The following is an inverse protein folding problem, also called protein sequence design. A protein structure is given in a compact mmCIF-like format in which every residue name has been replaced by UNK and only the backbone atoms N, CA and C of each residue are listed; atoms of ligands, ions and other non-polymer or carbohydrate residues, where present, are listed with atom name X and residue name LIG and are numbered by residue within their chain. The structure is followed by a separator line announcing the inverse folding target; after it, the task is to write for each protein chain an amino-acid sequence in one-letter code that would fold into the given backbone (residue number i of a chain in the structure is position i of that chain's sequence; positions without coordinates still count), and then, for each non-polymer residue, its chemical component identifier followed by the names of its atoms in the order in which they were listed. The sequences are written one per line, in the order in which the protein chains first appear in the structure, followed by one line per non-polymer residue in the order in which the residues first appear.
data_IF_019436643106
#
_entry.id   IF_019436643106
#
_cell.length_a   1.000
_cell.length_b   1.000
_cell.length_c   1.000
_cell.angle_alpha   90.00
_cell.angle_beta   90.00
_cell.angle_gamma   90.00
#
_symmetry.space_group_name_H-M   'P 1'
#
loop_
_entity.id
_entity.type
_entity.pdbx_description
1 polymer ?
#
# COMPACT_ATOMS: atom_id res chain seq x y z
N UNK A 1 -8.28 6.60 -1.87
CA UNK A 1 -7.16 7.07 -1.42
C UNK A 1 -5.56 6.36 -1.51
N UNK A 2 -4.88 6.47 -1.30
CA UNK A 2 -3.73 5.82 -1.65
C UNK A 2 -2.55 6.20 -0.56
N UNK A 3 -1.92 4.65 -0.23
CA UNK A 3 -1.07 5.04 1.13
C UNK A 3 0.06 5.00 0.79
N UNK A 4 1.71 5.88 1.34
CA UNK A 4 2.83 5.77 1.04
C UNK A 4 3.21 4.71 0.98
N UNK A 5 3.24 3.62 1.42
CA UNK A 5 3.29 2.13 0.97
C UNK A 5 3.74 1.56 -0.38
N UNK A 6 2.04 1.72 -0.89
CA UNK A 6 2.03 0.67 -2.06
C UNK A 6 3.07 2.31 -3.58
N UNK A 7 3.10 3.43 -3.09
CA UNK A 7 3.50 4.12 -3.40
C UNK A 7 5.21 3.43 -3.51
N UNK A 8 6.07 3.57 -2.60
CA UNK A 8 7.11 2.37 -2.39
C UNK A 8 7.08 1.15 -3.26
N UNK A 9 6.16 0.49 -3.09
CA UNK A 9 6.25 -0.59 -4.09
C UNK A 9 5.98 -0.51 -5.70
N UNK A 10 5.36 0.41 -5.68
CA UNK A 10 5.31 0.75 -7.40
C UNK A 10 7.00 1.18 -7.96
N UNK A 11 7.06 1.95 -6.74
CA UNK A 11 8.90 2.57 -6.89
C UNK A 11 9.44 1.59 -7.24
N UNK A 12 9.84 0.87 -5.99
CA UNK A 12 10.49 -0.32 -6.22
C UNK A 12 10.42 -1.10 -7.30
N UNK A 13 9.08 -1.44 -8.12
CA UNK A 13 9.16 -2.28 -9.07
C UNK A 13 9.69 -2.07 -10.42
N UNK A 14 9.01 -0.50 -10.28
CA UNK A 14 9.88 0.48 -11.48
C UNK A 14 11.89 0.41 -11.27
N UNK A 15 12.42 0.88 -10.27
CA UNK A 15 13.45 0.54 -10.09
C UNK A 15 14.62 -0.70 -10.39
N UNK A 16 13.54 -1.43 -10.21
CA UNK A 16 13.87 -3.34 -10.63
C UNK A 16 13.81 -3.40 -12.10
N UNK A 17 13.04 -3.06 -12.48
CA UNK A 17 12.35 -2.89 -14.21
C UNK A 17 13.87 -2.00 -14.73
N UNK A 18 13.93 -0.56 -14.28
CA UNK A 18 15.28 -0.01 -15.26
C UNK A 18 16.50 -0.54 -14.86
N UNK A 19 16.43 -1.47 -13.89
CA UNK A 19 18.07 -2.36 -13.67
C UNK A 19 17.96 -3.36 -14.97
N UNK A 20 17.01 -4.35 -15.24
CA UNK A 20 17.06 -5.45 -15.76
C UNK A 20 16.66 -5.55 -16.67
N UNK A 21 15.71 -4.39 -17.49
CA UNK A 21 15.19 -4.32 -18.97
C UNK A 21 14.88 -2.38 -18.82
N UNK A 22 16.08 -1.84 -19.44
CA UNK A 22 16.05 -0.57 -19.28
C UNK A 22 14.66 -0.08 -20.25
N UNK A 23 14.67 -0.51 -21.14
CA UNK A 23 13.30 -0.13 -22.20
C UNK A 23 12.10 -0.03 -21.55
N UNK A 24 11.57 -1.51 -21.12
CA UNK A 24 10.45 -1.75 -20.21
C UNK A 24 10.44 -0.48 -18.89
N UNK A 25 12.11 -0.41 -18.05
CA UNK A 25 11.78 0.27 -16.99
C UNK A 25 11.68 2.03 -17.34
N UNK A 26 11.82 2.20 -18.64
CA UNK A 26 11.54 3.67 -19.21
C UNK A 26 10.05 4.22 -19.32
N UNK A 27 9.43 2.92 -19.48
CA UNK A 27 8.50 2.74 -20.18
C UNK A 27 7.26 2.99 -18.29
N UNK A 28 7.48 2.11 -18.04
CA UNK A 28 6.70 2.20 -16.43
C UNK A 28 6.84 3.77 -15.71
N UNK A 29 8.83 3.77 -15.99
CA UNK A 29 8.65 5.10 -15.12
C UNK A 29 7.79 6.24 -15.50
N UNK A 30 7.90 6.78 -16.98
CA UNK A 30 6.94 7.25 -17.13
C UNK A 30 5.20 7.31 -17.48
N UNK A 31 4.75 6.13 -16.78
CA UNK A 31 3.64 5.95 -16.39
C UNK A 31 3.42 6.19 -15.24
N UNK A 32 4.53 5.88 -14.37
CA UNK A 32 4.22 5.86 -12.68
C UNK A 32 4.38 7.44 -12.39
N UNK A 33 5.15 7.84 -13.13
CA UNK A 33 5.10 10.24 -13.06
C UNK A 33 4.47 10.65 -13.91
N UNK A 34 3.83 10.74 -15.04
CA UNK A 34 2.90 11.09 -15.59
C UNK A 34 1.15 10.57 -15.40
N UNK A 35 1.70 8.97 -14.79
CA UNK A 35 -0.81 8.81 -14.94
C UNK A 35 -0.49 9.06 -13.52
N UNK A 36 0.01 7.91 -12.67
CA UNK A 36 -0.13 7.41 -11.74
C UNK A 36 0.00 8.32 -10.34
N UNK A 37 1.37 8.98 -10.00
CA UNK A 37 1.62 10.04 -8.86
C UNK A 37 0.08 11.11 -9.33
N UNK A 38 0.49 11.79 -10.22
CA UNK A 38 -0.60 12.52 -10.57
C UNK A 38 -2.43 12.65 -10.10
N UNK A 39 -2.51 11.43 -10.37
CA UNK A 39 -4.01 10.61 -10.45
C UNK A 39 -3.85 10.68 -8.82
N UNK A 40 -2.92 10.47 -8.00
CA UNK A 40 -3.46 10.37 -6.33
C UNK A 40 -3.03 11.60 -5.45
N UNK A 41 -2.15 12.93 -6.36
CA UNK A 41 -2.12 14.06 -5.98
C UNK A 41 -2.70 14.45 -4.53
N UNK A 42 -2.49 14.85 -3.70
CA UNK A 42 -3.31 15.29 -2.72
C UNK A 42 -4.11 14.30 -1.71
N UNK A 43 -3.77 12.61 -2.10
CA UNK A 43 -4.65 11.45 -1.71
C UNK A 43 -3.46 10.37 -1.43
N UNK A 44 -2.61 10.89 -1.22
CA UNK A 44 -0.88 10.11 -0.69
C UNK A 44 -1.11 10.51 0.79
N UNK A 45 -1.20 9.11 1.68
CA UNK A 45 -0.88 9.76 3.47
C UNK A 45 0.24 9.53 3.98
N UNK A 46 0.69 10.24 4.69
CA UNK A 46 1.72 10.17 5.13
C UNK A 46 1.69 9.17 7.16
N UNK A 47 2.68 8.22 6.88
CA UNK A 47 2.64 7.07 8.26
C UNK A 47 3.32 8.46 9.00
N UNK A 48 2.34 8.51 9.79
CA UNK A 48 2.92 8.91 11.08
C UNK A 48 2.89 8.33 12.43
N UNK A 49 3.04 9.10 13.67
CA UNK A 49 3.52 8.24 14.81
C UNK A 49 2.11 7.70 15.15
N UNK A 50 1.02 8.26 15.06
CA UNK A 50 -0.32 7.33 15.23
C UNK A 50 -0.45 6.10 14.25
N UNK A 51 -0.05 5.78 13.45
CA UNK A 51 -0.28 4.92 12.04
C UNK A 51 1.24 3.64 12.29
N UNK A 52 1.68 4.44 12.92
CA UNK A 52 3.15 3.56 13.39
C UNK A 52 3.12 2.64 14.78
N UNK A 53 2.35 3.28 15.82
CA UNK A 53 1.73 2.85 16.89
C UNK A 53 0.84 1.66 16.83
N UNK A 54 -0.24 2.20 15.92
CA UNK A 54 -1.49 0.89 15.56
C UNK A 54 -0.90 0.03 15.04
N UNK A 55 0.48 0.12 14.22
CA UNK A 55 1.11 -0.80 13.03
C UNK A 55 1.79 -1.59 13.95
N UNK A 56 2.10 -1.41 15.42
CA UNK A 56 3.26 -2.12 16.30
C UNK A 56 2.07 -2.77 17.23
N UNK A 57 1.29 -2.49 17.23
CA UNK A 57 -0.23 -3.29 18.32
C UNK A 57 -0.86 -4.78 17.21
N UNK A 58 -0.77 -4.68 15.45
CA UNK A 58 -1.23 -5.50 14.76
C UNK A 58 -0.21 -6.97 14.77
N UNK A 59 1.38 -6.75 15.62
CA UNK A 59 1.96 -7.43 15.17
C UNK A 59 1.90 -8.34 16.66
N UNK A 60 0.99 -8.47 17.04
CA UNK A 60 0.72 -8.96 18.66
C UNK A 60 -0.47 -9.72 19.19
N UNK A 61 -0.70 -11.14 19.63
CA UNK A 61 0.59 -11.91 19.50
C UNK A 61 1.13 -12.30 18.25
N UNK A 62 0.82 -12.48 17.27
CA UNK A 62 1.22 -12.83 15.68
C UNK A 62 2.36 -11.81 15.39
N UNK A 63 3.21 -11.79 14.47
CA UNK A 63 3.96 -11.08 13.84
C UNK A 63 3.20 -11.28 12.43
N UNK A 64 2.61 -10.38 11.67
CA UNK A 64 2.67 -9.67 10.86
C UNK A 64 3.74 -8.49 9.69
N UNK A 65 3.08 -9.24 8.20
CA UNK A 65 4.02 -8.56 7.24
C UNK A 65 4.01 -7.19 7.47
N UNK A 66 5.05 -6.44 7.93
CA UNK A 66 4.95 -5.11 8.34
C UNK A 66 4.36 -4.02 7.18
N UNK A 67 4.40 -4.86 6.18
CA UNK A 67 4.04 -4.03 4.85
C UNK A 67 2.08 -3.55 5.10
N UNK A 68 1.76 -5.21 5.27
CA UNK A 68 0.00 -5.07 5.42
C UNK A 68 -0.57 -4.91 6.50
N UNK A 69 0.26 -4.85 7.46
CA UNK A 69 -0.02 -4.51 9.06
C UNK A 69 -0.24 -2.55 9.10
N UNK A 70 1.22 -2.08 8.26
CA UNK A 70 0.88 -0.51 8.21
C UNK A 70 -0.27 0.02 7.10
N UNK A 71 -0.41 -0.85 6.20
CA UNK A 71 -1.85 -0.46 5.46
C UNK A 71 -2.83 -0.75 6.49
N UNK A 72 -3.04 -2.09 6.87
CA UNK A 72 -4.02 -2.08 7.81
C UNK A 72 -4.07 -1.22 9.40
N UNK A 73 -3.26 -0.39 9.29
CA UNK A 73 -2.88 0.34 10.36
C UNK A 73 -3.20 1.52 10.17
N UNK A 74 -3.16 2.11 9.06
CA UNK A 74 -3.63 3.69 8.33
C UNK A 74 -5.04 3.35 8.04
N UNK A 75 -4.96 2.56 7.70
CA UNK A 75 -6.98 2.41 7.49
C UNK A 75 -7.58 2.19 8.57
N UNK A 76 -7.28 1.96 9.43
CA UNK A 76 -7.69 1.53 10.96
C UNK A 76 -8.00 3.20 11.28
N UNK A 77 -6.34 3.94 11.68
CA UNK A 77 -6.24 5.26 11.98
C UNK A 77 -7.72 6.15 11.30
N UNK A 78 -7.41 6.33 9.69
CA UNK A 78 -8.03 7.22 9.22
C UNK A 78 -9.90 6.43 9.04
N UNK A 79 -10.20 5.40 9.50
CA UNK A 79 -11.72 4.56 9.48
C UNK A 79 -11.97 4.31 7.76
N UNK A 80 -10.84 4.00 6.93
CA UNK A 80 -10.79 3.51 5.87
C UNK A 80 -10.89 2.08 5.61
N UNK A 81 -11.50 1.94 4.23
CA UNK A 81 -11.65 0.60 3.95
C UNK A 81 -10.84 0.25 2.71
N UNK A 82 -10.04 -1.15 3.19
CA UNK A 82 -9.31 -1.23 2.52
C UNK A 82 -9.32 -2.17 0.69
N UNK A 83 -8.99 -1.82 0.21
CA UNK A 83 -9.21 -2.53 -1.03
C UNK A 83 -8.44 -3.55 -1.44
N UNK A 84 -8.59 -4.80 -1.69
CA UNK A 84 -7.53 -5.95 -1.76
C UNK A 84 -8.27 -7.34 -2.37
N UNK A 85 -7.34 -7.71 -3.17
CA UNK A 85 -7.71 -9.51 -3.14
C UNK A 85 -7.17 -10.46 -2.19
N UNK A 86 -6.17 -9.81 -1.41
CA UNK A 86 -5.86 -10.88 -0.68
C UNK A 86 -6.55 -10.58 1.03
N UNK A 87 -8.05 -10.88 1.23
CA UNK A 87 -9.01 -10.41 1.89
C UNK A 87 -8.47 -11.16 3.18
N UNK A 88 -7.88 -12.37 3.24
CA UNK A 88 -7.85 -13.28 4.48
C UNK A 88 -6.36 -12.87 5.12
N UNK A 89 -5.61 -12.02 3.89
CA UNK A 89 -4.31 -11.18 5.05
C UNK A 89 -4.98 -10.43 6.05
N UNK A 90 -5.71 -9.61 5.29
CA UNK A 90 -5.84 -8.61 6.01
C UNK A 90 -7.07 -8.72 7.01
N UNK A 91 -7.74 -9.91 6.93
CA UNK A 91 -9.23 -10.05 7.99
C UNK A 91 -8.70 -10.39 9.62
N UNK A 92 -7.60 -11.13 9.90
CA UNK A 92 -7.64 -10.75 11.21
C UNK A 92 -7.12 -9.22 12.29
N UNK A 93 -6.79 -8.49 10.94
CA UNK A 93 -6.36 -7.07 11.25
C UNK A 93 -7.69 -6.35 12.20
N UNK A 94 -9.00 -6.86 11.89
CA UNK A 94 -10.07 -6.05 11.76
C UNK A 94 -10.95 -4.50 11.13
N UNK A 95 -9.68 -4.80 9.88
CA UNK A 95 -10.30 -3.48 9.11
C UNK A 95 -11.18 -3.55 8.29
N UNK A 96 -11.76 -2.65 7.74
CA UNK A 96 -12.76 -2.73 6.52
C UNK A 96 -12.20 -3.59 5.74
N UNK A 97 -12.96 -4.36 4.65
CA UNK A 97 -12.34 -5.01 3.93
C UNK A 97 -13.29 -4.30 2.26
N UNK A 98 -13.08 -4.85 1.07
CA UNK A 98 -13.78 -4.49 -0.02
C UNK A 98 -12.74 -5.19 -1.09
N UNK A 99 -13.27 -6.91 -1.62
CA UNK A 99 -12.87 -7.27 -2.68
C UNK A 99 -13.57 -6.99 -3.89
N UNK A 100 -13.11 -5.99 -4.79
CA UNK A 100 -13.56 -5.77 -5.81
C UNK A 100 -13.40 -7.06 -7.31
N UNK A 101 -13.22 -7.79 -6.94
CA UNK A 101 -13.20 -9.30 -7.88
C UNK A 101 -14.69 -9.56 -8.03
N UNK A 102 -14.90 -10.03 -9.22
CA UNK A 102 -16.37 -11.23 -9.14
C UNK A 102 -15.58 -12.77 -8.55
N UNK A 103 -16.63 -13.45 -8.05
CA UNK A 103 -16.45 -14.57 -7.87
C UNK A 103 -16.70 -15.57 -8.55
#
# INVERSE_FOLDING_TARGET
MSLELPVLELEHGVLLKERSDPAQGLALRAWLSHQVLPSFHGRVLPIDTSIAQRCAQLHVPDPRSERDALIAATALVHGMTVVTRNVADFEPTGVALHDPWPR
#
